data_IF_008140550658
#
_entry.id   IF_008140550658
#
_cell.length_a   1.000
_cell.length_b   1.000
_cell.length_c   1.000
_cell.angle_alpha   90.00
_cell.angle_beta   90.00
_cell.angle_gamma   90.00
#
_symmetry.space_group_name_H-M   'P 1'
#
loop_
_entity.id
_entity.type
_entity.pdbx_description
1 polymer ?
#
# COMPACT_ATOMS: atom_id res chain seq x y z
N UNK A 1 -19.94 6.84 7.16
CA UNK A 1 -19.79 6.29 8.29
C UNK A 1 -18.32 6.65 8.77
N UNK A 2 -17.74 6.43 9.94
CA UNK A 2 -16.37 7.29 10.44
C UNK A 2 -15.45 5.63 9.44
N UNK A 3 -14.35 6.13 9.06
CA UNK A 3 -13.15 5.36 8.80
C UNK A 3 -12.75 4.30 10.09
N UNK A 4 -12.59 3.20 10.29
CA UNK A 4 -12.13 2.51 11.46
C UNK A 4 -10.87 2.09 11.16
N UNK A 5 -10.24 1.92 12.26
CA UNK A 5 -8.38 2.10 12.34
C UNK A 5 -8.18 1.51 13.47
N UNK A 6 -7.19 0.38 13.10
CA UNK A 6 -6.60 -0.62 14.30
C UNK A 6 -5.24 -0.41 14.59
N UNK A 7 -4.63 -0.18 15.58
CA UNK A 7 -3.66 -0.05 16.51
C UNK A 7 -3.13 -0.84 16.85
N UNK A 8 -1.94 -1.60 16.25
CA UNK A 8 -1.38 -2.56 16.98
C UNK A 8 -0.18 -2.18 17.42
N UNK A 9 0.16 -2.15 19.13
CA UNK A 9 1.43 -1.39 19.32
C UNK A 9 1.42 -2.05 20.70
N UNK A 10 2.70 -2.04 21.13
CA UNK A 10 2.73 -2.85 22.66
C UNK A 10 3.27 -1.46 23.97
N UNK A 11 3.41 -0.63 23.40
CA UNK A 11 4.03 0.76 24.12
C UNK A 11 2.61 1.45 24.51
N UNK A 12 1.83 0.92 25.43
CA UNK A 12 0.48 1.78 25.98
C UNK A 12 0.65 3.32 25.93
N UNK A 13 1.29 4.32 26.57
CA UNK A 13 1.42 5.92 26.09
C UNK A 13 1.58 6.19 24.91
N UNK A 14 2.36 5.27 23.65
CA UNK A 14 2.09 5.44 22.59
C UNK A 14 1.01 4.79 21.59
N UNK A 15 0.05 4.08 22.51
CA UNK A 15 -0.55 3.41 21.91
C UNK A 15 -2.04 4.90 22.37
N UNK A 16 -2.04 4.89 23.41
CA UNK A 16 -2.79 6.13 24.08
C UNK A 16 -3.12 7.21 23.23
N UNK A 17 -1.70 7.97 23.07
CA UNK A 17 -1.44 9.40 22.21
C UNK A 17 -2.16 8.68 21.12
N UNK A 18 -1.68 7.41 19.84
CA UNK A 18 -2.57 7.53 18.72
C UNK A 18 -3.65 7.26 18.82
N UNK A 19 -4.43 6.92 19.66
CA UNK A 19 -5.88 6.39 19.82
C UNK A 19 -6.40 7.42 20.17
N UNK A 20 -6.36 8.43 21.40
CA UNK A 20 -6.43 9.94 21.18
C UNK A 20 -6.77 10.60 20.16
N UNK A 21 -5.28 10.80 19.27
CA UNK A 21 -5.57 11.96 18.19
C UNK A 21 -6.45 11.58 16.89
N UNK A 22 -6.38 10.27 17.03
CA UNK A 22 -7.36 9.80 15.44
C UNK A 22 -8.78 9.84 15.63
N UNK A 23 -9.35 9.30 17.07
CA UNK A 23 -10.33 9.72 17.63
C UNK A 23 -10.44 11.34 18.03
N UNK A 24 -10.12 11.95 18.14
CA UNK A 24 -10.28 13.60 17.60
C UNK A 24 -10.70 13.92 16.26
N UNK A 25 -10.03 13.20 15.59
CA UNK A 25 -10.19 13.47 13.99
C UNK A 25 -11.50 12.91 13.45
N UNK A 26 -12.15 12.49 14.24
CA UNK A 26 -13.48 11.21 14.08
C UNK A 26 -13.02 9.83 13.39
N UNK A 27 -12.23 9.32 13.67
CA UNK A 27 -12.21 7.71 13.19
C UNK A 27 -13.02 6.91 14.41
N UNK A 28 -12.66 5.81 13.98
CA UNK A 28 -13.28 4.54 15.49
C UNK A 28 -12.07 4.13 15.21
N UNK A 29 -11.53 3.80 16.65
CA UNK A 29 -10.46 3.12 16.89
C UNK A 29 -10.53 2.08 17.86
N UNK A 30 -9.72 1.13 17.65
CA UNK A 30 -9.14 -0.13 18.35
C UNK A 30 -7.97 -0.16 18.24
N UNK A 31 -7.22 -0.96 19.53
CA UNK A 31 -6.08 -1.15 19.90
C UNK A 31 -5.86 -2.45 20.02
N UNK A 32 -4.98 -2.91 19.97
CA UNK A 32 -4.48 -3.93 20.08
C UNK A 32 -2.85 -4.21 20.58
N UNK A 33 -1.88 -4.62 21.99
CA UNK A 33 -0.96 -5.11 22.21
C UNK A 33 -0.15 -5.63 21.95
N UNK A 34 -0.57 -6.65 20.75
CA UNK A 34 0.20 -7.48 19.83
C UNK A 34 0.24 -9.16 20.53
N UNK A 35 -0.49 -8.72 21.68
CA UNK A 35 -0.31 -10.39 22.90
C UNK A 35 -1.32 -11.22 22.12
N UNK A 36 -2.80 -10.64 21.61
CA UNK A 36 -3.48 -11.87 20.71
C UNK A 36 -3.11 -12.00 19.23
N UNK A 37 -4.19 -12.93 19.07
CA UNK A 37 -4.09 -12.98 17.30
C UNK A 37 -4.88 -11.71 16.52
N UNK A 38 -3.54 -11.39 16.83
CA UNK A 38 -3.89 -10.14 15.39
C UNK A 38 -4.67 -10.36 13.73
N UNK A 39 -3.93 -11.61 13.74
CA UNK A 39 -5.08 -11.11 11.95
C UNK A 39 -6.11 -12.36 12.22
N UNK A 40 -6.47 -12.83 12.90
CA UNK A 40 -7.89 -13.30 13.48
C UNK A 40 -8.70 -12.51 14.03
N UNK A 41 -8.48 -11.15 14.95
CA UNK A 41 -9.31 -9.89 15.13
C UNK A 41 -9.23 -9.35 13.64
N UNK A 42 -8.28 -9.24 12.98
CA UNK A 42 -8.81 -8.40 11.77
C UNK A 42 -9.31 -9.19 10.67
N UNK A 43 -9.21 -10.53 10.50
CA UNK A 43 -10.30 -11.71 9.87
C UNK A 43 -11.92 -11.14 10.44
N UNK A 44 -12.17 -11.07 11.95
CA UNK A 44 -13.08 -10.84 12.43
C UNK A 44 -13.90 -9.80 12.43
N UNK A 45 -13.27 -8.70 12.39
CA UNK A 45 -13.77 -6.97 11.73
C UNK A 45 -12.64 -6.52 11.35
N UNK A 46 -12.70 -6.54 9.97
CA UNK A 46 -11.94 -5.89 9.22
C UNK A 46 -12.07 -4.68 9.70
N UNK A 47 -10.81 -3.39 9.60
CA UNK A 47 -10.56 -2.32 9.44
C UNK A 47 -10.17 -1.28 8.61
N UNK A 48 -10.73 -0.55 8.19
CA UNK A 48 -10.45 0.77 6.93
C UNK A 48 -8.56 0.73 6.56
N UNK A 49 -7.92 0.46 8.00
CA UNK A 49 -6.31 0.93 7.73
C UNK A 49 -5.90 -0.05 9.10
N UNK A 50 -4.52 -0.39 9.14
CA UNK A 50 -4.20 -1.11 9.86
C UNK A 50 -2.40 -0.13 10.45
N UNK A 51 -2.42 0.50 11.76
CA UNK A 51 -1.30 0.83 12.02
C UNK A 51 -0.82 -0.03 12.95
N UNK A 52 0.72 -0.48 12.61
CA UNK A 52 1.09 -1.78 12.96
C UNK A 52 2.82 -1.81 13.50
N UNK A 53 3.48 -1.89 14.79
CA UNK A 53 4.65 -1.86 15.15
C UNK A 53 5.17 -2.70 14.49
N UNK A 54 6.66 -2.61 14.51
CA UNK A 54 7.42 -4.09 13.66
C UNK A 54 7.39 -4.70 14.80
N UNK A 55 7.95 -4.03 15.84
CA UNK A 55 8.58 -5.12 17.36
C UNK A 55 7.03 -5.29 18.07
N UNK A 56 6.68 -6.32 18.11
CA UNK A 56 5.69 -7.12 18.48
C UNK A 56 6.33 -8.13 19.54
N UNK A 57 6.00 -8.41 21.15
CA UNK A 57 6.15 -9.33 21.57
C UNK A 57 6.46 -10.94 21.66
N UNK A 58 5.36 -11.43 20.36
CA UNK A 58 4.54 -12.41 20.06
C UNK A 58 5.56 -12.64 18.46
N UNK A 59 4.95 -12.29 17.68
CA UNK A 59 4.29 -11.90 16.29
C UNK A 59 5.43 -10.69 16.06
N UNK A 60 6.61 -10.68 15.14
CA UNK A 60 6.58 -9.37 14.13
C UNK A 60 5.67 -8.69 13.99
N UNK A 61 5.49 -7.85 13.68
CA UNK A 61 4.64 -7.03 12.97
C UNK A 61 4.98 -7.41 11.40
N UNK A 62 6.00 -7.40 10.99
CA UNK A 62 6.28 -8.35 9.39
C UNK A 62 5.97 -9.38 9.30
N UNK A 63 5.36 -10.63 10.23
CA UNK A 63 5.33 -11.91 10.39
C UNK A 63 3.30 -11.43 9.96
N UNK A 64 3.10 -10.65 11.10
CA UNK A 64 1.19 -10.51 10.75
C UNK A 64 0.99 -10.07 9.47
N UNK A 65 1.83 -8.67 8.89
CA UNK A 65 1.79 -7.95 7.69
C UNK A 65 1.33 -8.86 6.26
N UNK A 66 2.75 -10.22 6.52
CA UNK A 66 2.53 -11.09 5.94
C UNK A 66 1.51 -12.38 5.82
N UNK A 67 1.22 -12.48 6.74
CA UNK A 67 0.40 -13.42 7.14
C UNK A 67 -1.65 -12.47 6.90
N UNK A 68 -1.73 -11.45 6.53
CA UNK A 68 -3.03 -10.44 6.35
C UNK A 68 -2.92 -10.56 4.85
N UNK A 69 -1.60 -10.10 4.22
CA UNK A 69 -1.01 -10.04 2.97
C UNK A 69 -1.54 -10.98 1.79
N UNK A 70 -1.44 -12.59 2.54
CA UNK A 70 -1.57 -13.82 2.18
C UNK A 70 -2.93 -13.79 2.05
N UNK A 71 -3.79 -13.65 2.46
CA UNK A 71 -5.55 -13.72 2.54
C UNK A 71 -5.96 -13.29 1.97
N UNK A 72 -7.31 -13.61 1.20
CA UNK A 72 -8.09 -12.81 0.22
C UNK A 72 -8.75 -11.69 1.34
N UNK A 73 -8.84 -11.94 2.32
CA UNK A 73 -9.83 -11.04 3.01
C UNK A 73 -9.55 -9.74 3.26
N UNK A 74 -8.17 -10.01 3.70
CA UNK A 74 -7.53 -8.74 4.10
C UNK A 74 -6.24 -8.46 3.41
N UNK A 75 -5.96 -8.65 2.68
CA UNK A 75 -4.70 -8.14 1.80
C UNK A 75 -5.00 -7.47 0.99
N UNK A 76 -5.80 -6.21 0.91
CA UNK A 76 -6.25 -5.18 0.28
C UNK A 76 -6.59 -4.22 1.57
N UNK A 77 -6.63 -4.37 2.83
CA UNK A 77 -6.45 -3.56 4.11
C UNK A 77 -4.99 -2.43 4.33
N UNK A 78 -5.09 -1.18 3.83
CA UNK A 78 -3.75 -0.37 3.89
C UNK A 78 -2.89 -0.55 5.08
N UNK A 79 -2.08 -0.56 5.34
CA UNK A 79 -0.84 -1.01 6.32
C UNK A 79 0.02 -0.40 6.77
N UNK A 80 -0.26 0.44 7.79
CA UNK A 80 1.52 1.44 7.94
C UNK A 80 2.34 0.98 8.69
N UNK A 81 3.44 0.52 8.76
CA UNK A 81 4.48 -0.08 9.54
C UNK A 81 5.12 0.91 10.69
N UNK A 82 5.14 1.29 11.51
CA UNK A 82 5.78 1.86 12.87
C UNK A 82 7.41 1.01 12.91
N UNK A 83 8.30 1.97 12.40
CA UNK A 83 9.84 1.30 13.05
C UNK A 83 11.19 2.10 13.74
N UNK A 84 11.48 1.46 14.12
CA UNK A 84 12.63 1.83 14.56
C UNK A 84 13.81 2.63 14.07
N UNK A 85 14.30 3.74 14.34
CA UNK A 85 15.46 4.44 13.97
C UNK A 85 17.04 3.32 13.84
N UNK A 86 17.47 3.57 12.38
CA UNK A 86 18.16 2.43 12.54
C UNK A 86 18.29 1.07 12.00
N UNK A 87 17.29 0.50 11.43
CA UNK A 87 16.91 -0.56 11.12
C UNK A 87 17.00 -0.63 9.24
N UNK A 88 17.67 0.22 8.68
CA UNK A 88 18.13 0.43 7.03
C UNK A 88 18.02 -0.32 6.19
N UNK A 89 18.64 -1.38 6.29
CA UNK A 89 18.63 -2.86 6.01
C UNK A 89 17.49 -3.63 6.45
N UNK A 90 16.77 -3.53 7.33
CA UNK A 90 14.93 -4.12 7.91
C UNK A 90 14.13 -3.22 7.35
N UNK A 91 14.53 -2.09 6.85
CA UNK A 91 13.23 -0.90 5.65
C UNK A 91 13.55 -1.86 4.61
N UNK A 92 14.46 -2.32 4.18
CA UNK A 92 14.34 -2.62 2.28
C UNK A 92 13.81 -4.53 3.11
N UNK A 93 13.80 -5.30 3.62
CA UNK A 93 12.95 -6.79 4.46
C UNK A 93 11.96 -6.42 4.47
N UNK A 94 11.62 -5.50 5.10
CA UNK A 94 10.15 -4.32 5.44
C UNK A 94 9.45 -4.37 3.95
N UNK A 95 9.49 -3.41 3.51
CA UNK A 95 8.99 -2.95 1.68
C UNK A 95 9.03 -4.30 1.35
N UNK A 96 9.49 -5.90 1.22
CA UNK A 96 9.26 -6.85 0.95
C UNK A 96 7.91 -7.60 1.26
N UNK A 97 7.78 -6.73 2.59
CA UNK A 97 6.40 -7.82 3.70
C UNK A 97 5.09 -7.27 2.91
N UNK A 98 4.81 -6.39 2.59
CA UNK A 98 3.29 -5.59 1.51
C UNK A 98 3.12 -5.04 2.42
N UNK A 99 3.29 -3.96 3.41
CA UNK A 99 3.07 -2.49 3.64
C UNK A 99 3.16 -1.33 2.92
N UNK A 100 1.89 -0.90 2.97
CA UNK A 100 1.92 0.18 1.98
C UNK A 100 2.57 1.59 2.31
N UNK A 101 3.06 1.95 3.72
CA UNK A 101 3.99 2.88 4.11
C UNK A 101 4.52 2.44 5.01
N UNK A 102 5.46 3.56 5.72
CA UNK A 102 6.48 3.02 6.81
C UNK A 102 6.60 4.84 7.57
N UNK A 103 6.28 4.96 8.76
CA UNK A 103 6.89 5.47 9.67
C UNK A 103 7.67 5.35 11.38
N UNK A 104 9.40 6.25 10.92
CA UNK A 104 10.44 5.58 11.75
C UNK A 104 9.92 6.59 13.24
N UNK A 105 10.02 5.71 14.03
CA UNK A 105 9.93 6.16 15.76
C UNK A 105 11.16 6.91 15.68
N UNK A 106 11.21 8.35 16.51
CA UNK A 106 10.34 9.13 16.81
C UNK A 106 9.64 9.46 15.50
N UNK A 107 7.73 9.25 15.65
CA UNK A 107 7.11 10.05 14.98
C UNK A 107 5.95 11.81 15.10
N UNK A 108 5.86 12.37 14.22
CA UNK A 108 5.33 13.34 14.33
C UNK A 108 4.07 12.56 13.94
N UNK A 109 2.53 12.88 15.07
CA UNK A 109 1.08 12.57 14.80
C UNK A 109 0.89 13.16 13.87
N UNK A 110 0.88 14.54 13.41
CA UNK A 110 0.24 15.38 12.00
C UNK A 110 0.89 14.48 11.16
N UNK A 111 2.32 14.38 11.08
CA UNK A 111 2.55 13.72 9.92
C UNK A 111 1.90 12.02 9.69
N UNK A 112 1.81 11.55 11.21
CA UNK A 112 1.02 9.99 10.51
C UNK A 112 -0.51 10.19 10.00
N UNK A 113 -0.80 11.00 10.99
CA UNK A 113 -2.39 11.38 10.37
C UNK A 113 -2.72 11.67 8.99
N UNK A 114 -2.03 13.12 8.32
CA UNK A 114 -1.58 13.06 6.99
C UNK A 114 -1.16 11.63 6.22
N UNK A 115 -0.43 10.72 6.64
CA UNK A 115 -0.47 9.34 5.92
C UNK A 115 -1.41 8.76 6.30
N UNK A 116 -2.26 8.75 7.14
CA UNK A 116 -3.84 8.00 7.19
C UNK A 116 -4.81 8.37 6.33
N UNK A 117 -4.96 9.58 6.34
CA UNK A 117 -5.78 10.83 5.59
C UNK A 117 -5.39 10.12 4.18
N UNK A 118 -4.26 10.34 3.69
CA UNK A 118 -3.92 9.63 2.11
C UNK A 118 -4.26 8.31 1.70
N UNK A 119 -3.82 7.38 2.97
CA UNK A 119 -4.15 6.07 2.62
C UNK A 119 -5.69 6.00 2.47
N UNK A 120 -6.66 6.26 3.52
CA UNK A 120 -7.77 6.41 3.66
C UNK A 120 -8.80 6.63 2.53
N UNK A 121 -8.33 8.23 1.80
CA UNK A 121 -8.81 8.69 0.93
C UNK A 121 -8.70 7.54 -0.69
N UNK A 122 -8.24 6.74 -0.36
CA UNK A 122 -7.35 6.03 -1.54
C UNK A 122 -8.31 4.60 -1.84
N UNK A 123 -9.16 4.52 -0.17
CA UNK A 123 -9.95 3.35 -0.23
C UNK A 123 -11.71 3.93 -0.41
N UNK A 124 -11.97 5.21 -0.79
CA UNK A 124 -12.88 5.72 -1.01
C UNK A 124 -13.38 5.75 -2.19
N UNK A 125 -14.52 5.42 -2.50
CA UNK A 125 -15.30 5.35 -3.85
C UNK A 125 -15.81 6.29 -4.92
N UNK A 126 -15.25 7.48 -4.58
CA UNK A 126 -15.18 8.64 -4.70
C UNK A 126 -15.09 9.42 -5.77
N UNK A 127 -13.75 8.77 -5.94
CA UNK A 127 -12.80 9.05 -7.19
C UNK A 127 -12.83 8.84 -9.08
N UNK A 128 -13.27 9.80 -9.01
CA UNK A 128 -13.43 9.72 -10.53
C UNK A 128 -14.29 8.12 -11.31
N UNK A 129 -15.02 8.70 -12.28
CA UNK A 129 -15.95 7.59 -13.17
C UNK A 129 -14.94 6.76 -14.16
N UNK A 130 -14.58 5.54 -14.76
CA UNK A 130 -14.19 5.27 -15.68
C UNK A 130 -13.16 4.15 -15.53
N UNK A 131 -13.09 3.53 -16.47
CA UNK A 131 -11.78 2.06 -16.63
C UNK A 131 -11.10 2.91 -17.31
N UNK A 132 -9.97 2.12 -17.12
CA UNK A 132 -8.38 2.59 -17.92
C UNK A 132 -8.72 1.37 -18.80
N UNK A 133 -8.37 1.34 -19.80
CA UNK A 133 -7.97 -0.23 -20.63
C UNK A 133 -6.53 0.33 -21.21
N UNK A 134 -5.94 -0.62 -21.40
CA UNK A 134 -4.43 -0.99 -21.84
C UNK A 134 -4.20 -2.03 -22.39
N UNK A 135 -3.71 -2.46 -23.93
CA UNK A 135 -3.52 -3.88 -24.09
C UNK A 135 -4.95 -4.96 -23.79
N UNK A 136 -4.56 -5.91 -23.04
CA UNK A 136 -4.86 -6.82 -22.24
C UNK A 136 -5.48 -6.48 -20.68
N UNK A 137 -4.94 -5.96 -20.32
CA UNK A 137 -5.13 -5.02 -19.05
C UNK A 137 -6.06 -4.11 -18.91
N UNK A 138 -7.14 -4.20 -17.45
CA UNK A 138 -8.48 -3.62 -17.19
C UNK A 138 -8.42 -3.10 -15.48
N UNK A 139 -8.64 -1.90 -15.69
CA UNK A 139 -8.93 -1.26 -13.97
C UNK A 139 -10.00 -0.36 -13.88
N UNK A 140 -10.77 -0.91 -13.74
CA UNK A 140 -11.79 -0.08 -12.39
C UNK A 140 -11.82 0.58 -11.51
N UNK A 141 -11.77 1.72 -11.91
CA UNK A 141 -11.52 2.77 -10.60
C UNK A 141 -12.93 2.53 -9.66
N UNK A 142 -14.26 2.83 -10.19
CA UNK A 142 -15.31 2.50 -9.00
C UNK A 142 -15.19 1.06 -8.00
N UNK A 143 -15.07 0.32 -9.04
CA UNK A 143 -14.73 -1.02 -8.35
C UNK A 143 -13.53 -1.27 -7.81
N UNK A 144 -12.67 -0.84 -8.22
CA UNK A 144 -11.12 -0.98 -7.80
C UNK A 144 -10.48 -2.62 -8.43
N UNK A 145 -11.46 -3.00 -9.20
CA UNK A 145 -11.44 -4.42 -9.96
C UNK A 145 -9.83 -4.26 -10.92
N UNK A 146 -8.76 -5.08 -11.22
CA UNK A 146 -7.87 -4.75 -11.92
C UNK A 146 -8.09 -6.52 -12.59
N UNK A 147 -8.25 -6.13 -14.23
CA UNK A 147 -8.13 -7.88 -15.11
C UNK A 147 -6.97 -7.63 -15.99
N UNK A 148 -7.01 -8.34 -16.45
CA UNK A 148 -5.89 -9.33 -17.55
C UNK A 148 -6.83 -10.59 -17.95
N UNK A 149 -7.07 -10.44 -19.56
CA UNK A 149 -7.54 -10.93 -20.62
C UNK A 149 -8.23 -12.13 -19.54
N UNK A 150 -9.55 -11.13 -19.10
CA UNK A 150 -10.39 -11.70 -18.35
C UNK A 150 -10.52 -12.42 -16.87
N UNK A 151 -8.47 -12.35 -16.29
CA UNK A 151 -8.21 -12.94 -14.99
C UNK A 151 -8.12 -11.45 -14.14
N UNK A 152 -8.85 -12.05 -13.03
CA UNK A 152 -8.57 -10.56 -12.03
C UNK A 152 -7.56 -11.19 -11.04
N UNK A 153 -7.24 -9.65 -11.16
CA UNK A 153 -5.75 -9.46 -10.42
C UNK A 153 -5.78 -8.25 -9.21
N UNK A 154 -5.18 -9.16 -8.20
CA UNK A 154 -5.30 -8.74 -6.50
C UNK A 154 -4.22 -7.73 -6.48
N UNK A 155 -4.36 -6.45 -5.93
CA UNK A 155 -3.22 -5.71 -6.07
C UNK A 155 -3.30 -4.91 -4.41
N UNK A 156 -2.39 -4.84 -3.73
CA UNK A 156 -2.59 -3.62 -2.58
C UNK A 156 -2.67 -2.46 -3.16
N UNK A 157 -3.40 -1.73 -2.38
CA UNK A 157 -3.91 -0.03 -2.40
C UNK A 157 -3.04 0.78 -3.41
N UNK A 158 -1.78 0.19 -2.54
CA UNK A 158 -0.29 1.19 -3.50
C UNK A 158 -0.07 0.70 -4.83
N UNK A 159 -0.25 -0.35 -4.94
CA UNK A 159 -0.04 -1.40 -6.09
C UNK A 159 -1.05 -0.80 -7.14
N UNK A 160 -2.07 -0.81 -7.08
CA UNK A 160 -3.56 -0.38 -7.14
C UNK A 160 -3.67 1.25 -8.22
N UNK A 161 -2.87 2.06 -6.68
CA UNK A 161 -2.74 3.88 -7.16
C UNK A 161 -1.64 3.76 -8.38
N UNK A 162 -0.33 3.06 -7.74
CA UNK A 162 0.52 3.01 -8.80
C UNK A 162 0.37 2.64 -10.19
N UNK A 163 -0.03 1.90 -10.44
CA UNK A 163 -0.85 1.50 -11.67
C UNK A 163 -1.64 2.64 -12.49
N UNK A 164 -2.77 3.13 -11.48
CA UNK A 164 -3.56 3.75 -12.05
C UNK A 164 -3.34 4.74 -12.70
N UNK A 165 -1.85 5.10 -11.70
CA UNK A 165 -1.27 6.91 -12.02
C UNK A 165 -0.82 6.63 -13.17
N UNK A 166 0.33 5.07 -13.54
CA UNK A 166 0.87 4.96 -14.96
C UNK A 166 -0.12 4.50 -16.12
N UNK A 167 -1.37 4.21 -15.87
CA UNK A 167 -2.28 3.66 -17.14
C UNK A 167 -3.00 5.17 -17.58
N UNK A 168 -2.82 6.34 -16.36
CA UNK A 168 -3.91 7.20 -16.64
C UNK A 168 -2.48 8.35 -18.05
N UNK A 169 -1.57 7.83 -18.54
CA UNK A 169 -0.79 8.62 -19.18
C UNK A 169 0.63 7.36 -19.98
N UNK A 170 -0.09 6.51 -20.26
CA UNK A 170 0.61 5.55 -21.01
C UNK A 170 1.77 5.99 -22.03
N UNK A 171 3.82 5.63 -21.74
CA UNK A 171 4.19 5.84 -22.79
C UNK A 171 5.19 6.81 -21.70
N UNK A 172 4.16 7.80 -20.98
CA UNK A 172 5.16 8.66 -20.25
C UNK A 172 6.31 7.91 -19.02
N UNK A 173 7.53 8.58 -19.05
CA UNK A 173 8.38 8.08 -18.09
C UNK A 173 8.18 9.20 -17.11
N UNK A 174 8.29 8.39 -15.91
CA UNK A 174 8.23 8.89 -14.47
C UNK A 174 9.18 8.80 -13.77
N UNK A 175 9.87 9.48 -13.52
CA UNK A 175 10.96 9.09 -12.18
C UNK A 175 10.83 9.03 -10.89
N UNK A 176 11.37 8.21 -9.88
CA UNK A 176 11.39 7.68 -8.63
C UNK A 176 10.62 8.73 -8.07
N UNK A 177 11.20 9.91 -7.93
CA UNK A 177 10.32 10.94 -7.27
C UNK A 177 8.92 11.31 -7.47
N UNK A 178 8.80 11.34 -8.92
CA UNK A 178 7.57 11.32 -9.24
C UNK A 178 6.31 10.54 -9.23
N UNK A 179 6.68 9.26 -9.12
CA UNK A 179 5.70 8.38 -8.71
C UNK A 179 5.46 8.36 -7.19
N UNK A 180 6.60 8.63 -6.54
CA UNK A 180 6.57 8.83 -5.03
C UNK A 180 5.69 9.93 -4.28
N UNK A 181 5.72 11.14 -5.01
CA UNK A 181 5.12 12.17 -4.92
C UNK A 181 3.28 12.13 -5.26
N UNK A 182 3.41 11.66 -6.14
CA UNK A 182 1.82 11.13 -7.10
C UNK A 182 1.47 10.03 -6.36
N UNK A 183 2.10 8.74 -5.97
CA UNK A 183 1.26 7.81 -5.13
C UNK A 183 1.57 7.61 -3.67
N UNK A 184 2.10 8.97 -3.05
CA UNK A 184 2.52 8.47 -1.40
C UNK A 184 1.89 10.21 -0.80
N UNK A 185 2.21 11.12 -1.80
CA UNK A 185 2.29 12.57 -1.01
C UNK A 185 3.63 13.35 -1.14
N UNK A 186 3.35 14.70 -1.13
CA UNK A 186 4.71 15.49 -1.18
C UNK A 186 5.26 15.49 -0.15
N UNK A 187 3.73 15.17 1.17
CA UNK A 187 4.61 15.32 2.31
C UNK A 187 5.08 14.56 3.12
N UNK A 188 5.75 13.00 2.54
CA UNK A 188 6.27 11.98 2.98
C UNK A 188 7.05 12.00 2.36
N UNK A 189 8.13 11.66 3.51
CA UNK A 189 9.50 11.70 3.84
C UNK A 189 9.78 9.81 3.56
N UNK A 190 9.52 9.36 2.37
CA UNK A 190 10.07 8.14 2.06
C UNK A 190 11.00 7.75 1.23
N UNK A 191 12.09 6.78 1.11
CA UNK A 191 12.96 6.29 0.01
C UNK A 191 12.44 6.25 -0.74
N UNK A 192 12.91 6.98 -2.42
CA UNK A 192 12.65 6.25 -3.41
C UNK A 192 12.77 4.92 -3.82
N UNK A 193 13.22 4.35 -3.02
CA UNK A 193 13.56 2.66 -3.22
C UNK A 193 12.63 2.27 -2.24
N UNK A 194 11.33 2.74 -2.58
CA UNK A 194 9.81 2.25 -1.95
C UNK A 194 9.10 1.92 -3.11
N UNK A 195 9.44 2.88 -4.11
CA UNK A 195 9.10 2.81 -5.47
C UNK A 195 9.23 1.51 -6.03
N UNK A 196 11.17 1.13 -6.10
CA UNK A 196 10.96 0.26 -7.51
C UNK A 196 10.61 -1.79 -6.73
N UNK A 197 10.64 -1.73 -4.64
CA UNK A 197 10.05 -2.29 -4.22
C UNK A 197 7.91 -2.96 -5.13
N UNK A 198 7.73 -1.79 -4.62
CA UNK A 198 6.05 -1.81 -5.31
C UNK A 198 6.18 -1.92 -6.72
N UNK A 199 6.81 -1.38 -7.76
CA UNK A 199 6.76 -2.00 -8.82
C UNK A 199 7.55 -3.11 -8.98
N UNK A 200 8.09 -3.99 -8.25
CA UNK A 200 8.50 -4.77 -8.01
C UNK A 200 7.74 -6.04 -8.21
N UNK A 201 6.51 -5.35 -7.06
CA UNK A 201 5.26 -6.34 -6.81
C UNK A 201 4.39 -6.28 -7.92
N UNK A 202 4.10 -5.18 -8.21
CA UNK A 202 3.09 -5.02 -9.39
C UNK A 202 3.61 -5.68 -10.80
N UNK A 203 4.43 -5.83 -11.39
CA UNK A 203 5.02 -6.46 -11.99
C UNK A 203 4.48 -7.90 -11.75
N UNK A 204 5.05 -8.65 -11.01
CA UNK A 204 4.86 -10.09 -10.40
C UNK A 204 3.04 -10.04 -10.31
N UNK A 205 2.34 -8.86 -9.67
CA UNK A 205 0.92 -9.13 -10.24
C UNK A 205 0.09 -9.26 -11.15
N UNK A 206 0.91 -8.38 -12.26
CA UNK A 206 0.42 -8.10 -13.17
C UNK A 206 0.54 -9.16 -14.44
N UNK A 207 1.31 -9.86 -14.23
CA UNK A 207 2.16 -10.94 -15.62
C UNK A 207 2.79 -11.85 -14.76
N UNK A 208 2.29 -13.13 -15.75
CA UNK A 208 2.44 -14.20 -15.01
C UNK A 208 3.51 -14.55 -16.34
N UNK A 209 4.44 -15.92 -16.06
CA UNK A 209 5.54 -16.46 -16.66
C UNK A 209 4.86 -16.90 -18.22
N UNK A 210 5.84 -15.94 -19.02
CA UNK A 210 5.12 -15.84 -20.63
C UNK A 210 4.22 -14.18 -20.93
N UNK A 211 4.17 -14.22 -20.08
CA UNK A 211 2.96 -12.62 -20.15
C UNK A 211 4.06 -11.24 -20.51
N UNK A 212 3.97 -10.70 -21.68
CA UNK A 212 4.79 -9.69 -21.38
C UNK A 212 4.27 -8.41 -20.18
N UNK A 213 5.41 -7.76 -19.49
CA UNK A 213 5.14 -6.94 -18.71
C UNK A 213 4.94 -5.60 -19.30
N UNK A 214 3.82 -5.28 -18.91
CA UNK A 214 3.68 -3.92 -19.46
C UNK A 214 4.91 -2.46 -18.90
N UNK A 215 5.12 -2.49 -17.30
CA UNK A 215 6.00 -1.63 -17.11
C UNK A 215 7.24 -1.95 -17.41
N UNK A 216 7.75 -1.25 -17.84
CA UNK A 216 9.77 -1.34 -18.10
C UNK A 216 10.22 -0.03 -17.52
N UNK A 217 11.30 -0.59 -17.20
CA UNK A 217 12.23 0.47 -16.26
C UNK A 217 13.30 1.31 -17.43
N UNK A 218 13.27 2.02 -17.34
CA UNK A 218 13.95 3.20 -18.43
C UNK A 218 14.75 3.45 -17.54
N UNK A 219 16.34 2.95 -17.76
CA UNK A 219 17.85 3.08 -17.34
C UNK A 219 17.91 4.69 -16.93
N UNK A 220 18.54 5.08 -15.72
CA UNK A 220 19.11 6.04 -15.47
C UNK A 220 17.81 7.60 -15.07
N UNK A 221 16.47 7.01 -15.48
CA UNK A 221 15.29 7.94 -15.42
C UNK A 221 14.14 7.04 -14.46
N UNK A 222 14.03 6.41 -14.45
CA UNK A 222 12.89 5.55 -13.64
C UNK A 222 11.70 5.07 -14.40
N UNK A 223 10.38 4.77 -14.58
CA UNK A 223 9.94 3.98 -14.74
C UNK A 223 8.54 4.21 -16.28
N UNK A 224 8.21 3.43 -16.80
CA UNK A 224 7.13 4.12 -17.84
C UNK A 224 5.79 2.59 -17.81
N UNK A 225 4.88 3.30 -18.51
CA UNK A 225 3.81 1.79 -18.53
C UNK A 225 3.68 2.01 -20.16
N UNK A 226 3.72 0.87 -20.68
CA UNK A 226 3.91 0.70 -22.03
C UNK A 226 2.37 -0.25 -22.77
N UNK A 227 1.46 0.90 -23.37
CA UNK A 227 0.18 0.54 -23.46
C UNK A 227 -0.21 -0.28 -24.97
N UNK A 228 1.33 -0.51 -25.77
CA UNK A 228 1.33 -1.77 -26.61
C UNK A 228 1.73 -3.05 -26.19
N UNK A 229 1.96 -3.30 -25.02
CA UNK A 229 2.31 -4.71 -24.14
C UNK A 229 1.03 -5.48 -25.22
N UNK A 230 1.89 -6.84 -25.83
CA UNK A 230 0.54 -8.05 -25.98
C UNK A 230 -0.07 -7.69 -27.12
N UNK A 231 -0.03 -6.84 -27.80
CA UNK A 231 -0.35 -6.26 -29.52
C UNK A 231 0.66 -6.92 -30.50
N UNK A 232 0.08 -8.51 -31.01
CA UNK A 232 0.95 -9.09 -31.64
C UNK A 232 1.30 -8.35 -32.87
N UNK A 233 2.78 -8.43 -32.99
CA UNK A 233 3.42 -8.31 -34.54
C UNK A 233 3.18 -8.70 -35.17
N UNK A 234 1.96 -7.87 -36.15
CA UNK A 234 1.68 -8.60 -37.62
C UNK A 234 3.00 -8.62 -38.15
#
# INVERSE_FOLDING_TARGET
MSASILIVEDEEPIQELLAYNFEAEGYTVRTLDGSEDVVRDVINDTPDLIILDWMLPNLSGIEICRSLRARPETREVPIIMLTARGEETERVRGLATGADDYVVKPFSVPELLARVKSLLRRSSPDAVAGTLQAGDLSLDRRTRRVQRSGRDIDLSPTEFKLLEHMMQTPGRVYTRSQLLDSVWGRDVYVDERTVDVHVGRLRKSISRAREVNPIRTVRGMGYSFDERFGAVKV
#
